data_IF_219239276707
#
_entry.id   IF_219239276707
#
_cell.length_a   1.000
_cell.length_b   1.000
_cell.length_c   1.000
_cell.angle_alpha   90.00
_cell.angle_beta   90.00
_cell.angle_gamma   90.00
#
_symmetry.space_group_name_H-M   'P 1'
#
loop_
_entity.id
_entity.type
_entity.pdbx_description
1 polymer ?
#
# COMPACT_ATOMS: atom_id res chain seq x y z
N UNK A 1 17.21 -3.60 -4.29
CA UNK A 1 16.31 -2.58 -4.56
C UNK A 1 15.24 -3.27 -5.40
N UNK A 2 13.91 -3.20 -4.48
CA UNK A 2 12.80 -3.81 -4.66
C UNK A 2 11.66 -2.67 -6.13
N UNK A 3 12.50 -2.51 -7.46
CA UNK A 3 11.92 -1.65 -8.42
C UNK A 3 10.91 -3.16 -9.30
N UNK A 4 9.43 -2.32 -9.10
CA UNK A 4 8.37 -2.98 -10.11
C UNK A 4 8.39 -4.83 -9.34
N UNK A 5 8.54 -4.91 -8.17
CA UNK A 5 8.16 -6.42 -7.72
C UNK A 5 6.92 -6.21 -7.19
N UNK A 6 6.25 -7.09 -7.77
CA UNK A 6 4.80 -7.79 -6.35
C UNK A 6 5.11 -8.31 -5.20
N UNK A 7 4.04 -7.81 -4.47
CA UNK A 7 4.59 -8.52 -2.91
C UNK A 7 3.31 -9.87 -2.80
N UNK A 8 3.40 -10.50 -3.54
CA UNK A 8 2.29 -12.16 -3.12
C UNK A 8 2.69 -12.98 -2.32
N UNK A 9 3.72 -13.28 -1.88
CA UNK A 9 4.08 -14.14 -0.51
C UNK A 9 5.57 -13.45 0.08
N UNK A 10 5.05 -13.77 1.16
CA UNK A 10 6.26 -13.78 1.82
C UNK A 10 7.60 -14.66 1.83
N UNK A 11 7.41 -15.69 1.19
CA UNK A 11 7.97 -16.74 0.52
C UNK A 11 8.83 -16.30 -0.60
N UNK A 12 8.41 -15.67 -1.52
CA UNK A 12 9.37 -14.99 -2.20
C UNK A 12 10.65 -14.17 -2.08
N UNK A 13 10.81 -13.65 -1.03
CA UNK A 13 12.07 -12.76 -0.69
C UNK A 13 12.82 -13.77 -0.02
N UNK A 14 14.11 -13.29 0.15
CA UNK A 14 15.28 -13.28 0.41
C UNK A 14 15.18 -12.96 2.14
N UNK A 15 15.91 -13.29 3.59
CA UNK A 15 16.62 -13.14 4.50
C UNK A 15 16.67 -11.60 4.32
N UNK A 16 17.29 -11.20 3.41
CA UNK A 16 18.36 -9.94 3.42
C UNK A 16 17.25 -9.01 2.66
N UNK A 17 16.36 -9.22 1.74
CA UNK A 17 15.29 -8.39 1.01
C UNK A 17 14.02 -8.03 2.34
N UNK A 18 14.06 -9.41 3.14
CA UNK A 18 13.13 -8.73 4.17
C UNK A 18 13.43 -8.18 5.31
N UNK A 19 14.85 -8.12 5.51
CA UNK A 19 15.83 -6.51 6.11
C UNK A 19 15.97 -5.40 5.68
N UNK A 20 15.86 -5.61 4.48
CA UNK A 20 16.00 -4.27 3.33
C UNK A 20 14.18 -3.74 3.75
N UNK A 21 13.13 -4.50 3.47
CA UNK A 21 12.21 -3.92 3.90
C UNK A 21 12.24 -3.31 5.01
N UNK A 22 12.35 -3.81 6.23
CA UNK A 22 11.50 -3.48 7.42
C UNK A 22 13.05 -2.18 8.10
N UNK A 23 14.09 -1.70 7.02
CA UNK A 23 15.24 -0.77 7.65
C UNK A 23 14.28 0.14 6.90
N UNK A 24 13.71 -0.31 5.57
CA UNK A 24 12.73 0.99 5.17
C UNK A 24 12.00 1.54 5.55
N UNK A 25 11.30 0.98 6.37
CA UNK A 25 9.81 1.27 6.82
C UNK A 25 10.05 2.06 8.30
N UNK A 26 11.46 1.65 8.71
CA UNK A 26 12.48 2.48 10.22
C UNK A 26 12.40 3.56 9.52
N UNK A 27 13.34 3.69 8.18
CA UNK A 27 13.34 4.95 7.89
C UNK A 27 11.93 5.77 7.57
N UNK A 28 11.00 5.06 7.47
CA UNK A 28 9.79 5.98 6.87
C UNK A 28 8.70 6.56 8.32
N UNK A 29 9.51 5.85 9.43
CA UNK A 29 8.23 5.97 10.78
C UNK A 29 8.51 7.65 10.67
N UNK A 30 9.10 8.72 10.50
CA UNK A 30 8.73 10.00 10.54
C UNK A 30 7.32 10.42 10.31
N UNK A 31 7.35 9.92 8.74
CA UNK A 31 6.30 9.94 8.27
C UNK A 31 5.06 9.35 8.44
N UNK A 32 5.07 8.04 9.51
CA UNK A 32 3.75 7.63 9.65
C UNK A 32 3.47 8.51 11.32
N UNK A 33 4.50 9.42 12.02
CA UNK A 33 4.42 10.10 12.84
C UNK A 33 3.72 11.47 12.74
N UNK A 34 3.47 11.48 11.40
CA UNK A 34 2.78 12.94 10.96
C UNK A 34 3.49 13.96 10.30
N UNK A 35 4.98 13.48 9.84
CA UNK A 35 5.89 14.20 8.99
C UNK A 35 4.77 14.13 7.62
N UNK A 36 5.27 15.49 7.05
CA UNK A 36 4.69 15.79 5.50
C UNK A 36 5.75 15.15 4.16
N UNK A 37 5.13 14.63 3.23
CA UNK A 37 5.90 14.15 1.96
C UNK A 37 5.48 14.70 1.13
N UNK A 38 6.00 14.82 -0.16
CA UNK A 38 5.68 14.69 -1.63
C UNK A 38 6.24 13.76 -2.32
N UNK A 39 6.83 12.60 -1.71
CA UNK A 39 7.24 11.44 -2.22
C UNK A 39 6.37 10.21 -3.49
N UNK A 40 5.00 10.36 -3.01
CA UNK A 40 4.29 9.85 -3.95
C UNK A 40 3.18 10.89 -4.51
N UNK A 41 3.46 12.11 -4.80
CA UNK A 41 2.75 13.25 -5.34
C UNK A 41 2.74 12.76 -6.86
N UNK A 42 0.89 12.89 -7.25
CA UNK A 42 0.55 12.45 -8.85
C UNK A 42 0.65 11.06 -8.34
N UNK A 43 1.01 10.39 -7.70
CA UNK A 43 0.72 9.06 -8.24
C UNK A 43 -0.91 7.93 -7.30
N UNK A 44 -1.10 7.51 -8.09
CA UNK A 44 -3.07 7.15 -7.55
C UNK A 44 -2.64 5.76 -7.22
N UNK A 45 -2.89 5.11 -5.98
CA UNK A 45 -3.30 3.66 -5.50
C UNK A 45 -4.41 3.36 -5.53
N UNK A 46 -5.08 2.15 -6.15
CA UNK A 46 -5.93 1.43 -6.35
C UNK A 46 -6.48 0.43 -4.77
N UNK A 47 -7.53 0.45 -3.98
CA UNK A 47 -7.62 -0.15 -3.06
C UNK A 47 -8.87 -1.77 -3.55
N UNK A 48 -8.32 -2.68 -4.16
CA UNK A 48 -9.33 -3.61 -4.41
C UNK A 48 -9.96 -4.38 -3.00
N UNK A 49 -10.88 -3.78 -1.96
CA UNK A 49 -11.07 -4.89 -1.06
C UNK A 49 -12.26 -6.11 -1.40
N UNK A 50 -12.14 -7.55 -1.66
CA UNK A 50 -13.35 -7.98 -1.57
C UNK A 50 -13.92 -8.54 -0.43
N UNK A 51 -13.38 -8.47 0.90
CA UNK A 51 -13.78 -8.59 1.89
C UNK A 51 -13.45 -7.73 3.39
N UNK A 52 -14.44 -7.24 3.51
CA UNK A 52 -13.80 -6.19 5.01
C UNK A 52 -13.05 -6.09 5.76
N UNK A 53 -11.99 -5.39 5.37
CA UNK A 53 -10.57 -5.13 6.23
C UNK A 53 -10.22 -3.74 6.72
N UNK A 54 -10.66 -3.27 7.84
CA UNK A 54 -10.98 -2.19 7.91
C UNK A 54 -9.37 -1.64 8.16
N UNK A 55 -8.38 -2.72 9.10
CA UNK A 55 -7.10 -1.97 9.45
C UNK A 55 -6.13 -1.96 8.36
N UNK A 56 -6.62 -2.96 7.24
CA UNK A 56 -5.02 -2.82 5.85
C UNK A 56 -5.73 -1.91 5.22
N UNK A 57 -7.20 -1.52 5.25
CA UNK A 57 -7.45 -0.56 4.12
C UNK A 57 -6.91 1.16 4.74
N UNK A 58 -7.37 1.19 5.80
CA UNK A 58 -7.28 2.47 6.58
C UNK A 58 -5.28 2.78 7.10
N UNK A 59 -4.37 1.56 7.30
CA UNK A 59 -3.07 1.94 6.62
C UNK A 59 -2.75 2.12 5.50
N UNK A 60 -3.01 1.68 4.15
CA UNK A 60 -3.04 2.08 3.11
C UNK A 60 -3.36 3.14 2.47
N UNK A 61 -4.45 3.53 2.89
CA UNK A 61 -4.74 5.30 2.41
C UNK A 61 -4.18 6.04 3.75
N UNK A 62 -3.95 5.94 4.88
CA UNK A 62 -3.18 6.71 5.50
C UNK A 62 -1.91 6.95 5.47
N UNK A 63 -1.13 6.02 4.87
CA UNK A 63 0.28 5.74 4.04
C UNK A 63 0.48 6.64 2.97
N UNK A 64 -0.36 6.39 1.83
CA UNK A 64 -0.46 7.15 0.87
C UNK A 64 -0.62 8.82 0.81
N UNK A 65 -1.72 9.32 2.12
CA UNK A 65 -2.07 10.44 1.79
C UNK A 65 -0.51 11.17 2.73
N UNK A 66 -0.17 10.32 3.30
CA UNK A 66 0.81 11.42 4.26
C UNK A 66 2.14 11.55 3.12
N UNK A 67 2.31 11.06 2.59
CA UNK A 67 3.73 10.71 0.81
C UNK A 67 2.92 11.46 0.20
N UNK A 68 1.53 12.23 0.20
CA UNK A 68 1.34 13.30 -0.81
C UNK A 68 0.61 12.65 -2.26
N UNK A 69 0.59 11.68 -2.21
CA UNK A 69 -0.25 10.63 -2.66
C UNK A 69 -2.08 10.29 -3.06
N UNK A 70 -2.70 9.83 -3.84
CA UNK A 70 -3.82 9.56 -3.96
C UNK A 70 -4.43 8.30 -3.84
N UNK A 71 -5.45 7.97 -3.42
CA UNK A 71 -6.30 6.82 -3.41
C UNK A 71 -7.26 6.62 -4.01
N UNK A 72 -7.73 6.02 -4.73
CA UNK A 72 -9.39 5.18 -5.12
C UNK A 72 -9.91 4.05 -4.69
N UNK A 73 -11.07 3.39 -4.27
CA UNK A 73 -11.30 2.67 -3.83
C UNK A 73 -12.22 1.98 -4.62
N UNK A 74 -12.46 0.65 -4.93
CA UNK A 74 -13.27 -0.69 -6.13
C UNK A 74 -14.89 0.04 -5.25
N UNK A 75 -14.93 0.11 -4.05
CA UNK A 75 -16.18 0.18 -3.73
C UNK A 75 -16.76 -1.68 -3.55
N UNK A 76 -17.87 -1.81 -3.32
CA UNK A 76 -18.54 -3.10 -3.24
C UNK A 76 -18.44 -3.38 -4.72
N UNK A 77 -18.04 -4.91 -4.01
CA UNK A 77 -17.61 -5.62 -5.09
C UNK A 77 -18.53 -6.33 -6.02
N UNK A 78 -20.16 -5.98 -5.90
CA UNK A 78 -20.91 -6.01 -6.36
C UNK A 78 -21.61 -5.38 -7.66
N UNK A 79 -20.54 -4.15 -7.46
CA UNK A 79 -20.48 -3.00 -8.55
C UNK A 79 -19.71 -3.33 -9.70
N UNK A 80 -18.63 -4.35 -9.68
CA UNK A 80 -17.70 -4.58 -10.49
C UNK A 80 -17.67 -5.73 -11.66
N UNK A 81 -16.78 -5.57 -12.80
CA UNK A 81 -17.21 -6.83 -13.57
C UNK A 81 -16.85 -7.81 -13.07
N UNK A 82 -16.30 -8.34 -12.13
CA UNK A 82 -15.70 -9.69 -11.55
C UNK A 82 -17.23 -10.45 -11.09
N UNK A 83 -18.26 -9.85 -11.10
CA UNK A 83 -19.36 -9.94 -10.47
C UNK A 83 -20.34 -10.24 -11.96
N UNK A 84 -19.88 -10.66 -13.09
CA UNK A 84 -20.29 -10.96 -14.10
C UNK A 84 -19.50 -12.08 -14.60
N UNK A 85 -18.38 -12.67 -14.22
CA UNK A 85 -17.60 -13.68 -14.37
C UNK A 85 -17.92 -14.96 -13.75
#
# INVERSE_FOLDING_TARGET
>A
MLMKRHVLSMREFSREEIDSVLDLASSLEPFARGKKSDMLAGKILALLFFEPSTRTRMSFETAMKRLGGSVINLGPAEGSSISKG
#
